data_IF_785530540643
#
_entry.id   IF_785530540643
#
_cell.length_a   1.000
_cell.length_b   1.000
_cell.length_c   1.000
_cell.angle_alpha   90.00
_cell.angle_beta   90.00
_cell.angle_gamma   90.00
#
_symmetry.space_group_name_H-M   'P 1'
#
loop_
_entity.id
_entity.type
_entity.pdbx_description
1 polymer ?
#
# COMPACT_ATOMS: atom_id res chain seq x y z
N UNK A 1 19.49 13.39 -0.53
CA UNK A 1 19.43 13.59 1.47
C UNK A 1 19.91 12.03 1.83
N UNK A 2 20.97 11.69 2.95
CA UNK A 2 21.13 10.76 3.06
C UNK A 2 19.96 9.61 3.62
N UNK A 3 19.42 10.43 4.17
CA UNK A 3 18.54 9.78 5.50
C UNK A 3 17.67 9.02 4.46
N UNK A 4 16.93 9.87 3.57
CA UNK A 4 15.91 9.13 2.80
C UNK A 4 16.51 7.56 1.85
N UNK A 5 17.95 7.96 1.16
CA UNK A 5 18.77 6.69 0.44
C UNK A 5 18.71 5.66 1.37
N UNK A 6 18.94 6.06 2.94
CA UNK A 6 19.15 4.98 3.88
C UNK A 6 17.74 3.61 4.15
N UNK A 7 16.45 4.89 3.99
CA UNK A 7 15.55 4.39 4.44
C UNK A 7 14.98 3.57 2.79
N UNK A 8 15.51 3.59 2.11
CA UNK A 8 15.03 3.11 0.74
C UNK A 8 15.69 1.60 0.97
N UNK A 9 17.09 2.01 1.06
CA UNK A 9 17.88 1.04 1.32
C UNK A 9 17.48 -0.53 2.06
N UNK A 10 16.97 0.30 3.18
CA UNK A 10 16.29 -0.43 4.35
C UNK A 10 15.08 -1.17 3.50
N UNK A 11 14.29 -0.63 2.95
CA UNK A 11 12.82 -0.87 2.32
C UNK A 11 13.34 -2.35 1.33
N UNK A 12 14.12 -1.88 0.50
CA UNK A 12 14.81 -2.77 -1.00
C UNK A 12 15.57 -4.10 -0.40
N UNK A 13 16.16 -4.22 0.95
CA UNK A 13 17.45 -4.88 1.62
C UNK A 13 17.01 -5.56 3.02
N UNK A 14 16.59 -4.61 3.83
CA UNK A 14 16.03 -5.33 4.90
C UNK A 14 14.84 -6.69 4.94
N UNK A 15 15.25 -8.08 5.31
CA UNK A 15 13.79 -8.42 5.45
C UNK A 15 12.94 -8.27 6.78
N UNK A 16 12.32 -8.62 6.06
CA UNK A 16 10.79 -8.22 6.33
C UNK A 16 9.91 -6.42 6.14
N UNK A 17 10.78 -5.86 5.49
CA UNK A 17 10.39 -4.76 5.36
C UNK A 17 9.86 -4.33 3.95
N UNK A 18 9.80 -5.75 2.69
CA UNK A 18 9.04 -5.46 1.44
C UNK A 18 7.59 -5.26 1.63
N UNK A 19 7.08 -4.85 0.91
CA UNK A 19 5.84 -3.99 0.60
C UNK A 19 4.79 -5.64 0.43
N UNK A 20 5.26 -6.51 -0.42
CA UNK A 20 4.70 -7.65 -0.77
C UNK A 20 4.47 -8.44 0.51
N UNK A 21 5.25 -8.71 2.32
CA UNK A 21 5.19 -9.38 2.94
C UNK A 21 3.83 -8.98 3.96
N UNK A 22 3.01 -7.19 3.55
CA UNK A 22 2.02 -6.80 3.83
C UNK A 22 0.75 -7.77 3.63
N UNK A 23 0.94 -8.18 2.52
CA UNK A 23 0.00 -9.19 2.17
C UNK A 23 -0.06 -10.30 3.02
N UNK A 24 0.62 -11.17 3.26
CA UNK A 24 0.90 -12.85 4.04
C UNK A 24 1.27 -12.48 5.79
N UNK A 25 1.40 -10.96 6.53
CA UNK A 25 1.29 -11.53 7.32
C UNK A 25 0.69 -10.90 8.61
N UNK A 26 -0.50 -10.67 8.13
CA UNK A 26 -1.94 -10.52 8.30
C UNK A 26 -2.78 -11.05 7.70
N UNK A 27 -4.20 -11.93 8.36
CA UNK A 27 -5.13 -13.19 7.81
C UNK A 27 -6.11 -11.48 7.33
N UNK A 28 -5.72 -10.86 6.07
CA UNK A 28 -6.83 -10.09 5.53
C UNK A 28 -8.17 -10.47 4.91
N UNK A 29 -8.44 -11.68 4.98
CA UNK A 29 -9.36 -12.31 3.89
C UNK A 29 -10.32 -12.47 5.76
N UNK A 30 -9.97 -12.41 6.56
CA UNK A 30 -10.62 -12.92 7.39
C UNK A 30 -11.36 -11.32 7.90
N UNK A 31 -11.10 -10.19 7.37
CA UNK A 31 -12.50 -9.70 7.15
C UNK A 31 -13.47 -9.32 6.89
N UNK A 32 -13.60 -10.15 5.65
CA UNK A 32 -14.87 -10.36 5.08
C UNK A 32 -15.00 -9.23 3.66
N UNK A 33 -15.94 -8.84 3.27
CA UNK A 33 -16.34 -7.42 2.38
C UNK A 33 -15.64 -6.40 3.68
N UNK A 34 -14.37 -5.61 3.61
CA UNK A 34 -14.21 -4.60 4.25
C UNK A 34 -13.66 -3.35 3.51
N UNK A 35 -13.90 -2.27 3.88
CA UNK A 35 -13.39 -0.77 3.72
C UNK A 35 -11.85 -0.26 4.29
N UNK A 36 -11.11 -0.54 3.86
CA UNK A 36 -9.53 -0.17 4.47
C UNK A 36 -8.83 1.21 4.32
N UNK A 37 -8.71 1.74 5.46
CA UNK A 37 -8.19 3.54 4.86
C UNK A 37 -6.84 3.38 5.64
N UNK A 38 -5.66 3.67 4.71
CA UNK A 38 -4.40 3.78 5.09
C UNK A 38 -4.37 4.53 5.25
N UNK A 39 -4.04 5.33 6.36
CA UNK A 39 -3.17 6.66 6.95
C UNK A 39 -1.77 6.59 6.79
N UNK A 40 -1.30 7.49 6.26
CA UNK A 40 0.44 7.80 5.74
C UNK A 40 0.57 6.69 4.53
N UNK A 41 -0.38 6.51 3.41
CA UNK A 41 0.19 5.30 2.90
C UNK A 41 1.05 5.79 1.39
N UNK A 42 1.38 7.52 1.25
CA UNK A 42 2.05 7.87 0.27
C UNK A 42 1.34 7.99 -0.83
N UNK A 43 1.65 7.07 -1.98
CA UNK A 43 1.11 6.71 -3.22
C UNK A 43 0.59 5.69 -3.15
N UNK A 44 0.27 5.13 -1.96
CA UNK A 44 -0.26 3.42 -2.31
C UNK A 44 -0.01 2.13 -2.40
N UNK A 45 1.07 2.01 -2.53
CA UNK A 45 2.56 1.03 -2.73
C UNK A 45 1.70 -0.25 -1.87
N UNK A 46 1.36 0.15 -0.90
CA UNK A 46 0.71 -1.14 0.43
C UNK A 46 -0.47 -1.59 -0.51
N UNK A 47 -1.34 -0.53 -0.25
CA UNK A 47 -2.97 -0.69 -0.98
C UNK A 47 -3.19 -1.41 -2.07
N UNK A 48 -2.30 -1.09 -3.74
CA UNK A 48 -1.80 -1.59 -4.65
C UNK A 48 -1.46 -3.18 -4.31
N UNK A 49 -0.55 -3.27 -3.22
CA UNK A 49 -0.39 -5.00 -3.14
C UNK A 49 -1.64 -5.78 -2.43
N UNK A 50 -2.33 -5.29 -1.80
CA UNK A 50 -3.40 -5.71 -0.85
C UNK A 50 -4.57 -5.97 -1.79
N UNK A 51 -4.60 -5.02 -2.47
CA UNK A 51 -5.89 -4.83 -4.06
C UNK A 51 -5.82 -6.36 -4.76
N UNK A 52 -4.52 -6.15 -4.87
CA UNK A 52 -3.85 -7.34 -6.64
C UNK A 52 -4.29 -9.07 -5.23
N UNK A 53 -3.93 -9.26 -4.21
CA UNK A 53 -4.59 -10.20 -3.24
C UNK A 53 -5.76 -10.30 -3.03
N UNK A 54 -6.67 -9.61 -3.09
CA UNK A 54 -7.63 -9.89 -2.08
C UNK A 54 -8.94 -9.05 -3.23
N UNK A 55 -9.94 -9.78 -3.56
CA UNK A 55 -10.58 -9.54 -4.01
C UNK A 55 -11.81 -8.47 -4.19
N UNK A 56 -12.18 -8.71 -2.21
CA UNK A 56 -13.32 -8.33 -1.66
C UNK A 56 -13.22 -7.40 -0.81
N UNK A 57 -12.32 -6.58 -0.79
CA UNK A 57 -11.44 -5.27 -0.20
C UNK A 57 -11.84 -4.25 -1.08
N UNK A 58 -12.10 -2.93 -0.64
CA UNK A 58 -12.04 -1.50 -0.75
C UNK A 58 -11.01 -0.55 -0.02
N UNK A 59 -10.07 0.32 -0.43
CA UNK A 59 -9.23 0.36 0.17
C UNK A 59 -9.49 1.86 -0.21
N UNK A 60 -8.93 3.18 0.19
CA UNK A 60 -9.10 4.51 0.53
C UNK A 60 -6.95 4.54 1.07
N UNK A 61 -6.40 5.33 0.52
CA UNK A 61 -5.10 6.11 0.74
C UNK A 61 -5.45 7.48 1.51
N UNK A 62 -5.22 7.75 2.53
CA UNK A 62 -5.19 9.11 3.42
C UNK A 62 -3.71 10.03 3.76
N UNK A 63 -3.35 10.47 2.95
CA UNK A 63 -1.76 11.41 3.83
C UNK A 63 -2.04 12.84 3.51
N UNK A 64 -0.97 13.76 3.29
CA UNK A 64 -0.74 15.02 3.02
C UNK A 64 -0.73 15.31 1.69
N UNK A 65 -1.50 16.17 1.35
CA UNK A 65 -1.53 16.37 -0.46
C UNK A 65 -0.01 16.75 -0.68
N UNK A 66 0.72 17.03 -0.44
CA UNK A 66 1.91 16.80 -0.95
C UNK A 66 2.86 15.34 -1.12
N UNK A 67 2.21 14.35 -0.08
CA UNK A 67 2.81 12.87 0.45
C UNK A 67 1.98 12.07 -1.38
N UNK A 68 0.47 12.62 -1.19
CA UNK A 68 -0.01 11.88 -2.36
C UNK A 68 0.13 12.60 -3.94
N UNK A 69 0.71 13.72 -3.90
CA UNK A 69 0.78 13.88 -5.27
C UNK A 69 1.34 13.57 -6.75
N UNK A 70 0.58 12.38 -7.64
CA UNK A 70 1.02 11.78 -8.87
C UNK A 70 0.46 10.28 -8.10
N UNK A 71 -0.29 10.19 -7.46
CA UNK A 71 -1.16 9.05 -6.60
C UNK A 71 -1.51 8.44 -8.08
N UNK A 72 -2.05 8.98 -8.94
CA UNK A 72 -3.12 8.74 -9.91
C UNK A 72 -2.65 7.37 -10.91
N UNK A 73 -1.23 6.67 -10.82
CA UNK A 73 -0.81 5.72 -11.69
C UNK A 73 -1.06 4.50 -10.74
N UNK A 74 -2.02 4.27 -10.63
CA UNK A 74 -3.24 3.31 -10.19
C UNK A 74 -3.39 1.87 -11.46
N UNK A 75 -3.21 0.97 -11.13
CA UNK A 75 -3.71 -0.28 -12.45
C UNK A 75 -4.76 0.12 -12.71
N UNK A 76 -5.53 -0.04 -13.93
CA UNK A 76 -6.76 0.09 -14.28
C UNK A 76 -7.90 -0.87 -13.65
N UNK A 77 -7.30 -2.38 -13.69
CA UNK A 77 -8.05 -3.13 -12.65
C UNK A 77 -8.22 -3.22 -11.65
N UNK A 78 -7.64 -1.71 -10.82
CA UNK A 78 -7.47 -1.67 -9.40
C UNK A 78 -8.72 -0.21 -8.96
N UNK A 79 -8.70 0.71 -9.97
CA UNK A 79 -8.98 1.63 -10.04
C UNK A 79 -9.83 2.38 -9.31
N UNK A 80 -10.74 1.34 -9.54
CA UNK A 80 -12.56 1.70 -8.47
C UNK A 80 -12.25 1.18 -7.16
N UNK A 81 -11.10 0.38 -6.69
CA UNK A 81 -11.09 -0.23 -5.54
C UNK A 81 -9.69 0.65 -4.35
N UNK A 82 -9.19 1.73 -4.94
CA UNK A 82 -8.33 2.18 -4.31
C UNK A 82 -8.02 3.52 -4.15
#
# INVERSE_FOLDING_TARGET
MRFASAMQAAVDHVPGYAVVAVSKVYVWASLGNAYIVNIGGSRGQVTIELAKNFGNIKLLVQDAATAIKGADDVPEQLKERV
#
